data_IF_765838745045
#
_entry.id   IF_765838745045
#
_cell.length_a   1.000
_cell.length_b   1.000
_cell.length_c   1.000
_cell.angle_alpha   90.00
_cell.angle_beta   90.00
_cell.angle_gamma   90.00
#
_symmetry.space_group_name_H-M   'P 1'
#
loop_
_entity.id
_entity.type
_entity.pdbx_description
1 polymer ?
#
# COMPACT_ATOMS: atom_id res chain seq x y z
N UNK A 1 -11.14 -11.25 -18.89
CA UNK A 1 -11.29 -10.82 -17.83
C UNK A 1 -11.06 -11.60 -16.76
N UNK A 2 -10.35 -12.37 -16.71
CA UNK A 2 -10.21 -13.42 -15.36
C UNK A 2 -8.70 -13.10 -14.92
N UNK A 3 -7.65 -12.93 -15.51
CA UNK A 3 -6.57 -12.69 -15.20
C UNK A 3 -6.12 -11.24 -14.24
N UNK A 4 -6.79 -10.67 -14.34
CA UNK A 4 -6.57 -9.05 -13.66
C UNK A 4 -6.98 -9.82 -12.25
N UNK A 5 -7.80 -10.36 -11.66
CA UNK A 5 -8.20 -10.89 -10.37
C UNK A 5 -7.63 -11.91 -9.57
N UNK A 6 -6.82 -12.98 -10.81
CA UNK A 6 -5.99 -13.89 -10.20
C UNK A 6 -5.19 -13.52 -9.49
N UNK A 7 -4.77 -13.92 -8.17
CA UNK A 7 -3.47 -13.18 -7.44
C UNK A 7 -2.16 -13.96 -8.03
N UNK A 8 -2.07 -14.15 -9.29
CA UNK A 8 -0.70 -14.73 -9.74
C UNK A 8 -0.08 -13.79 -10.16
N UNK A 9 0.05 -12.49 -10.54
CA UNK A 9 0.71 -11.26 -10.79
C UNK A 9 0.17 -10.38 -9.00
N UNK A 10 1.29 -11.11 -7.92
CA UNK A 10 1.67 -10.11 -7.28
C UNK A 10 1.00 -8.32 -7.63
N UNK A 11 0.24 -7.65 -6.91
CA UNK A 11 -0.03 -6.24 -7.07
C UNK A 11 1.29 -5.53 -7.39
N UNK A 12 1.74 -5.43 -8.44
CA UNK A 12 3.45 -4.85 -8.82
C UNK A 12 3.86 -3.90 -7.55
N UNK A 13 4.83 -3.72 -7.21
CA UNK A 13 5.15 -2.63 -5.98
C UNK A 13 4.80 -0.92 -6.79
N UNK A 14 4.50 -0.64 -8.12
CA UNK A 14 4.65 0.18 -8.57
C UNK A 14 3.27 0.52 -8.92
N UNK A 15 2.33 -0.82 -8.63
CA UNK A 15 0.61 0.04 -8.32
C UNK A 15 0.39 0.25 -7.19
N UNK A 16 1.37 -0.12 -6.28
CA UNK A 16 0.91 -0.21 -4.76
C UNK A 16 0.94 1.70 -5.22
N UNK A 17 2.15 2.08 -5.32
CA UNK A 17 2.68 3.67 -5.43
C UNK A 17 1.84 4.54 -6.11
N UNK A 18 1.41 4.01 -6.77
CA UNK A 18 0.04 4.72 -7.90
C UNK A 18 -1.02 4.74 -7.08
N UNK A 19 -1.50 3.56 -6.59
CA UNK A 19 -2.43 3.86 -5.13
C UNK A 19 -2.14 4.54 -3.87
N UNK A 20 -0.46 4.79 -3.30
CA UNK A 20 -0.73 5.51 -2.33
C UNK A 20 -0.98 7.12 -2.48
N UNK A 21 -0.59 7.74 -3.77
CA UNK A 21 -0.69 8.90 -4.64
C UNK A 21 -1.99 9.18 -4.72
N UNK A 22 -3.18 8.47 -4.39
CA UNK A 22 -4.36 8.39 -4.95
C UNK A 22 -5.26 8.49 -3.26
N UNK A 23 -4.64 7.70 -2.69
CA UNK A 23 -5.43 7.76 -1.50
C UNK A 23 -5.05 8.96 -0.56
N UNK A 24 -3.38 10.03 -0.81
CA UNK A 24 -3.14 10.58 0.03
C UNK A 24 -3.64 11.98 -0.89
N UNK A 25 -4.48 12.08 -2.08
CA UNK A 25 -5.05 13.07 -2.71
C UNK A 25 -6.60 13.35 -2.17
N UNK A 26 -7.16 11.86 -1.76
CA UNK A 26 -7.87 11.80 -1.19
C UNK A 26 -8.35 12.44 0.57
N UNK A 27 -7.50 12.05 0.81
CA UNK A 27 -6.86 12.75 2.56
C UNK A 27 -7.14 13.57 2.42
N UNK A 28 -6.10 14.71 2.13
CA UNK A 28 -5.86 15.89 1.49
C UNK A 28 -7.39 16.37 1.26
N UNK A 29 -8.22 16.12 0.55
CA UNK A 29 -9.41 16.67 0.07
C UNK A 29 -10.20 16.30 1.02
N UNK A 30 -10.60 15.05 1.60
CA UNK A 30 -11.25 14.77 2.35
C UNK A 30 -11.10 15.61 3.69
N UNK A 31 -9.75 16.01 4.46
CA UNK A 31 -9.36 16.53 5.12
C UNK A 31 -9.78 17.99 5.24
N UNK A 32 -9.54 18.67 4.16
CA UNK A 32 -9.88 19.63 3.81
C UNK A 32 -11.41 19.94 3.85
N UNK A 33 -12.00 19.28 3.54
CA UNK A 33 -14.00 19.16 3.81
C UNK A 33 -13.79 19.26 4.94
N UNK A 34 -13.80 18.12 5.73
CA UNK A 34 -14.17 18.27 7.11
C UNK A 34 -13.43 19.26 8.08
N UNK A 35 -13.00 19.77 7.54
CA UNK A 35 -12.25 21.48 8.27
C UNK A 35 -13.51 22.52 7.99
N UNK A 36 -14.11 22.41 6.69
CA UNK A 36 -15.11 22.96 6.20
C UNK A 36 -16.60 22.92 6.88
N UNK A 37 -17.28 21.51 7.39
CA UNK A 37 -18.10 21.03 7.70
C UNK A 37 -17.92 20.93 9.37
N UNK A 38 -17.11 20.91 9.94
CA UNK A 38 -16.94 20.31 11.38
C UNK A 38 -16.79 21.46 12.14
N UNK A 39 -15.35 20.86 12.52
CA UNK A 39 -14.12 22.11 13.46
C UNK A 39 -13.09 22.46 12.87
N UNK A 40 -12.64 23.58 12.16
CA UNK A 40 -11.08 23.40 11.93
C UNK A 40 -10.13 22.39 12.54
N UNK A 41 -10.40 22.53 14.25
CA UNK A 41 -8.92 21.92 14.59
C UNK A 41 -8.87 20.54 14.33
N UNK A 42 -10.06 19.98 14.94
CA UNK A 42 -10.64 18.44 14.56
C UNK A 42 -10.44 18.23 13.20
N UNK A 43 -10.69 18.71 12.26
CA UNK A 43 -10.58 18.52 11.06
C UNK A 43 -8.60 18.39 10.47
N UNK A 44 -8.10 19.31 11.27
CA UNK A 44 -6.78 19.57 10.80
C UNK A 44 -5.89 18.19 11.45
N UNK A 45 -6.55 18.16 12.88
CA UNK A 45 -5.87 16.69 13.45
C UNK A 45 -5.90 15.35 12.86
N UNK A 46 -6.85 15.03 12.72
CA UNK A 46 -7.86 13.69 11.70
C UNK A 46 -7.13 13.83 10.73
N UNK A 47 -6.78 14.67 9.69
CA UNK A 47 -6.21 14.77 8.43
C UNK A 47 -4.72 14.48 8.70
N UNK A 48 -4.19 14.87 9.62
CA UNK A 48 -2.79 14.73 10.17
C UNK A 48 -2.63 13.12 10.34
N UNK A 49 -3.48 12.69 11.51
CA UNK A 49 -2.98 11.26 12.01
C UNK A 49 -3.62 10.32 10.74
N UNK A 50 -4.08 10.85 9.58
CA UNK A 50 -5.02 9.69 8.51
C UNK A 50 -3.80 10.12 7.72
N UNK A 51 -2.75 10.99 7.51
CA UNK A 51 -1.76 11.04 6.69
C UNK A 51 -0.37 10.08 7.18
N UNK A 52 -0.21 10.18 8.10
CA UNK A 52 0.91 9.13 8.83
C UNK A 52 0.00 8.15 9.21
N UNK A 53 -1.14 7.23 8.94
CA UNK A 53 -1.81 6.45 9.03
C UNK A 53 -1.40 5.45 7.95
N UNK A 54 -2.04 6.26 6.74
CA UNK A 54 -1.89 6.23 5.30
C UNK A 54 -0.48 5.73 4.95
N UNK A 55 0.74 6.09 5.54
CA UNK A 55 2.20 6.39 4.83
C UNK A 55 2.28 4.62 5.71
N UNK A 56 2.13 4.62 6.81
CA UNK A 56 2.56 3.33 7.81
C UNK A 56 1.83 2.34 6.98
N UNK A 57 0.61 2.48 6.78
CA UNK A 57 0.24 1.48 6.41
C UNK A 57 0.49 0.96 4.56
N UNK A 58 0.93 1.35 4.29
CA UNK A 58 1.12 1.24 2.54
C UNK A 58 2.85 0.65 2.36
N UNK A 59 3.53 1.34 3.46
CA UNK A 59 4.93 0.94 3.86
C UNK A 59 4.56 -0.66 4.33
N UNK A 60 3.73 -0.94 5.70
CA UNK A 60 3.89 -2.52 5.34
C UNK A 60 3.09 -3.36 4.39
N UNK A 61 2.30 -2.78 3.60
CA UNK A 61 1.70 -3.69 2.53
C UNK A 61 2.75 -3.71 1.73
N UNK A 62 3.83 -2.87 0.85
CA UNK A 62 4.77 -2.66 0.30
C UNK A 62 5.69 -3.85 1.21
N UNK A 63 6.32 -3.74 2.34
CA UNK A 63 7.22 -4.74 3.04
C UNK A 63 6.91 -6.40 3.02
N UNK A 64 5.20 -6.51 3.16
CA UNK A 64 4.76 -7.54 2.97
C UNK A 64 5.02 -8.34 1.40
N UNK A 65 4.89 -7.18 0.42
CA UNK A 65 5.18 -7.85 -0.99
C UNK A 65 6.70 -8.00 -1.29
N UNK A 66 7.66 -7.69 -0.40
CA UNK A 66 8.93 -8.00 -0.68
C UNK A 66 8.91 -9.17 0.15
N UNK A 67 8.51 -9.05 0.99
CA UNK A 67 8.80 -10.80 1.83
C UNK A 67 8.27 -12.21 0.97
N UNK A 68 7.28 -12.00 0.23
CA UNK A 68 7.02 -12.65 -0.28
C UNK A 68 7.39 -13.07 -1.95
N UNK A 69 8.39 -11.75 -2.17
CA UNK A 69 9.43 -12.26 -2.85
C UNK A 69 10.84 -12.82 -2.69
N UNK A 70 10.92 -12.49 -1.66
CA UNK A 70 12.15 -13.18 -1.28
C UNK A 70 11.47 -14.50 -0.77
N UNK A 71 10.71 -14.83 -0.03
CA UNK A 71 10.13 -16.46 -0.10
C UNK A 71 10.18 -16.95 -1.21
N UNK A 72 9.49 -16.40 -2.61
CA UNK A 72 9.88 -17.11 -3.41
C UNK A 72 11.36 -16.91 -4.24
N UNK A 73 12.04 -16.33 -4.42
CA UNK A 73 13.49 -16.42 -4.23
C UNK A 73 14.34 -17.72 -3.62
N UNK A 74 13.87 -17.71 -2.74
CA UNK A 74 14.31 -18.99 -1.68
C UNK A 74 14.37 -20.24 -2.45
N UNK A 75 12.96 -20.53 -2.11
CA UNK A 75 12.31 -21.39 -2.63
C UNK A 75 12.64 -21.87 -4.16
N UNK A 76 12.46 -20.82 -5.27
CA UNK A 76 13.36 -21.11 -6.40
C UNK A 76 15.04 -21.63 -6.24
N UNK A 77 15.56 -20.99 -5.53
CA UNK A 77 17.21 -21.21 -5.35
C UNK A 77 17.25 -22.87 -4.66
N UNK A 78 16.50 -23.31 -3.46
CA UNK A 78 16.47 -24.41 -3.25
C UNK A 78 16.40 -25.44 -4.07
N UNK A 79 15.24 -25.60 -4.99
CA UNK A 79 15.12 -26.67 -5.67
C UNK A 79 15.69 -26.35 -7.37
N UNK A 80 16.90 -25.09 -6.97
CA UNK A 80 17.88 -25.64 -8.18
C UNK A 80 18.93 -26.57 -7.47
N UNK A 81 19.00 -26.52 -6.49
CA UNK A 81 20.50 -27.34 -5.32
C UNK A 81 19.48 -28.82 -5.24
N UNK A 82 18.56 -28.86 -5.08
CA UNK A 82 18.37 -30.08 -5.14
C UNK A 82 18.51 -31.22 -6.23
N UNK A 83 18.11 -30.94 -7.75
CA UNK A 83 18.50 -31.13 -8.92
C UNK A 83 20.00 -31.33 -9.18
N UNK A 84 21.09 -30.74 -8.50
CA UNK A 84 22.78 -30.96 -8.79
C UNK A 84 22.96 -32.35 -8.06
#
# INVERSE_FOLDING_TARGET
MKSILGFDYLLTPRVLVFFYWIAMLLILIGGVYSMFTEHLFTGFIGMIFSLIGCRVMFELIMVAFKNNEYLRRIAENTSKTTAE
#
